data_IF_038223869514
#
_entry.id   IF_038223869514
#
_cell.length_a   1.000
_cell.length_b   1.000
_cell.length_c   1.000
_cell.angle_alpha   90.00
_cell.angle_beta   90.00
_cell.angle_gamma   90.00
#
_symmetry.space_group_name_H-M   'P 1'
#
loop_
_entity.id
_entity.type
_entity.pdbx_description
1 polymer ?
#
# COMPACT_ATOMS: atom_id res chain seq x y z
N UNK A 1 0.89 -37.89 -37.44
CA UNK A 1 -0.03 -37.02 -36.94
C UNK A 1 0.29 -36.56 -35.08
N UNK A 2 0.42 -35.40 -34.84
CA UNK A 2 0.05 -33.91 -35.78
C UNK A 2 0.99 -33.42 -34.51
N UNK A 3 1.70 -32.22 -34.72
CA UNK A 3 2.36 -30.96 -33.91
C UNK A 3 1.09 -30.34 -33.03
N UNK A 4 1.03 -30.34 -31.86
CA UNK A 4 0.74 -28.58 -31.61
C UNK A 4 1.19 -28.42 -30.31
N UNK A 5 2.49 -27.79 -30.41
CA UNK A 5 3.20 -26.87 -29.28
C UNK A 5 2.24 -25.94 -29.10
N UNK A 6 2.76 -24.89 -27.79
CA UNK A 6 2.20 -24.05 -27.59
C UNK A 6 1.71 -23.64 -26.40
N UNK A 7 1.46 -23.07 -24.83
CA UNK A 7 2.51 -22.06 -24.62
C UNK A 7 1.79 -20.82 -23.86
N UNK A 8 3.03 -20.95 -23.02
CA UNK A 8 2.94 -19.49 -22.18
C UNK A 8 2.94 -19.64 -20.51
N UNK A 9 4.47 -20.10 -20.11
CA UNK A 9 5.17 -19.63 -18.84
C UNK A 9 5.00 -18.41 -18.70
N UNK A 10 4.45 -18.07 -17.44
CA UNK A 10 4.18 -16.42 -17.42
C UNK A 10 5.54 -16.45 -16.34
N UNK A 11 6.51 -15.65 -16.83
CA UNK A 11 7.84 -15.39 -16.14
C UNK A 11 7.72 -14.52 -15.66
N UNK A 12 7.22 -14.83 -14.10
CA UNK A 12 7.21 -13.33 -13.01
C UNK A 12 8.62 -13.05 -12.70
N UNK A 13 9.48 -12.26 -13.20
CA UNK A 13 10.56 -12.07 -12.44
C UNK A 13 10.75 -10.92 -11.58
N UNK A 14 9.98 -11.03 -10.62
CA UNK A 14 10.59 -10.54 -9.35
C UNK A 14 12.19 -10.25 -8.96
N UNK A 15 12.13 -9.05 -9.41
CA UNK A 15 14.15 -8.60 -9.59
C UNK A 15 14.30 -7.99 -8.07
N UNK A 16 14.38 -8.98 -7.48
CA UNK A 16 14.94 -8.10 -5.50
C UNK A 16 16.45 -7.05 -6.43
N UNK A 17 16.44 -6.45 -5.81
CA UNK A 17 17.92 -5.54 -6.00
C UNK A 17 19.00 -6.26 -5.36
N UNK A 18 19.62 -6.31 -5.60
CA UNK A 18 20.80 -7.44 -4.81
C UNK A 18 21.95 -6.15 -5.00
N UNK A 19 23.10 -5.80 -4.09
CA UNK A 19 23.80 -4.82 -4.01
C UNK A 19 24.70 -4.77 -5.53
N UNK A 20 24.77 -4.85 -6.66
CA UNK A 20 25.42 -4.69 -7.77
C UNK A 20 25.46 -3.36 -8.01
N UNK A 21 27.17 -2.81 -8.33
CA UNK A 21 27.52 -1.74 -8.97
C UNK A 21 26.76 -1.76 -10.42
N UNK A 22 26.56 -0.12 -10.36
CA UNK A 22 25.62 0.39 -11.60
C UNK A 22 26.58 -0.20 -13.20
N UNK A 23 26.48 -1.56 -13.52
CA UNK A 23 26.49 -1.84 -14.70
C UNK A 23 25.76 -1.18 -15.75
N UNK A 24 26.50 -0.17 -16.53
CA UNK A 24 25.75 0.42 -17.37
C UNK A 24 25.21 -0.36 -18.67
N UNK A 25 24.19 -0.58 -18.32
CA UNK A 25 22.57 -1.36 -19.30
C UNK A 25 21.89 -0.02 -20.14
N UNK A 26 23.12 -0.03 -21.64
CA UNK A 26 22.63 0.61 -22.50
C UNK A 26 20.93 0.10 -22.76
N UNK A 27 19.92 0.74 -22.73
CA UNK A 27 19.12 0.60 -22.80
C UNK A 27 18.37 0.88 -24.62
N UNK A 28 18.00 -0.25 -24.99
CA UNK A 28 17.77 -0.39 -25.88
C UNK A 28 16.82 0.80 -27.14
N UNK A 29 16.97 1.22 -28.30
CA UNK A 29 16.21 2.81 -28.49
C UNK A 29 14.58 2.03 -28.31
N UNK A 30 14.04 0.83 -28.43
CA UNK A 30 12.78 0.25 -28.57
C UNK A 30 12.32 0.44 -27.04
N UNK A 31 13.12 0.74 -26.41
CA UNK A 31 13.22 0.28 -24.49
C UNK A 31 11.40 1.38 -24.41
N UNK A 32 10.59 0.73 -24.02
CA UNK A 32 8.86 1.00 -23.35
C UNK A 32 9.61 2.13 -21.79
N UNK A 33 8.76 3.33 -22.43
CA UNK A 33 9.24 4.39 -20.79
C UNK A 33 7.38 4.06 -20.41
N UNK A 34 7.47 3.36 -19.13
CA UNK A 34 5.84 2.82 -18.80
C UNK A 34 5.68 4.12 -17.75
N UNK A 35 4.83 4.91 -17.72
CA UNK A 35 3.89 6.03 -17.54
C UNK A 35 3.03 5.53 -16.61
N UNK A 36 2.18 4.82 -17.20
CA UNK A 36 0.49 4.10 -16.75
C UNK A 36 0.52 4.33 -15.79
N UNK A 37 1.20 3.31 -14.84
CA UNK A 37 1.78 3.35 -13.08
C UNK A 37 2.05 4.07 -12.38
N UNK A 38 1.05 4.91 -11.44
CA UNK A 38 1.76 5.65 -10.37
C UNK A 38 2.50 4.96 -9.60
N UNK A 39 3.85 4.00 -9.98
CA UNK A 39 4.33 3.27 -9.21
C UNK A 39 4.99 3.93 -8.51
N UNK A 40 5.17 4.11 -7.14
CA UNK A 40 6.41 5.06 -6.78
C UNK A 40 7.83 4.94 -6.20
N UNK A 41 8.50 4.89 -7.49
CA UNK A 41 9.73 4.01 -7.20
C UNK A 41 10.87 5.11 -7.47
N UNK A 42 10.19 6.82 -7.57
CA UNK A 42 10.99 7.58 -7.31
C UNK A 42 11.61 7.73 -6.01
N UNK A 43 11.10 7.32 -4.61
CA UNK A 43 11.29 7.34 -3.50
C UNK A 43 12.32 6.22 -3.13
N UNK A 44 12.95 4.97 -4.32
CA UNK A 44 13.41 4.13 -3.62
C UNK A 44 15.64 5.19 -2.90
N UNK A 45 15.81 5.76 -4.06
CA UNK A 45 17.23 6.85 -3.63
C UNK A 45 17.18 6.95 -2.36
N UNK A 46 16.17 7.71 -1.74
CA UNK A 46 15.71 8.74 -0.49
C UNK A 46 15.91 7.05 0.71
N UNK A 47 15.06 6.07 0.24
CA UNK A 47 15.04 5.18 1.40
C UNK A 47 16.44 4.40 1.52
N UNK A 48 17.06 4.39 0.58
CA UNK A 48 18.68 3.93 0.25
C UNK A 48 19.81 4.82 0.92
N UNK A 49 19.19 5.99 0.94
CA UNK A 49 20.05 6.75 1.70
C UNK A 49 20.09 6.81 3.67
N UNK A 50 18.68 6.32 3.94
CA UNK A 50 18.65 6.54 5.47
C UNK A 50 19.60 5.61 5.78
N UNK A 51 20.04 4.43 5.31
CA UNK A 51 21.05 2.83 5.82
C UNK A 51 19.84 2.12 7.07
N UNK A 52 20.84 2.03 7.83
CA UNK A 52 20.20 0.93 9.16
C UNK A 52 19.24 1.59 9.89
N UNK A 53 18.79 3.07 9.56
CA UNK A 53 18.10 3.82 10.33
C UNK A 53 16.60 3.37 9.94
N UNK A 54 16.24 2.83 8.85
CA UNK A 54 14.94 2.28 8.78
C UNK A 54 14.94 0.79 8.52
N UNK A 55 15.94 -0.11 9.38
CA UNK A 55 15.81 -1.62 9.13
C UNK A 55 15.00 -2.16 10.18
N UNK A 56 13.97 -3.22 9.99
CA UNK A 56 13.05 -3.66 10.81
C UNK A 56 13.24 -5.16 10.77
N UNK A 57 13.64 -5.48 11.97
CA UNK A 57 13.66 -6.84 12.60
C UNK A 57 12.55 -7.03 13.10
N UNK A 58 12.05 -8.66 12.76
CA UNK A 58 10.70 -9.02 12.99
C UNK A 58 11.21 -10.53 13.59
N UNK A 59 11.19 -10.82 15.02
CA UNK A 59 11.75 -12.09 15.21
C UNK A 59 10.27 -13.38 15.54
N UNK A 60 10.88 -14.68 15.15
CA UNK A 60 10.18 -15.52 15.04
C UNK A 60 8.97 -15.87 16.03
N UNK A 61 8.72 -15.23 17.13
CA UNK A 61 7.65 -15.06 18.11
C UNK A 61 6.72 -13.65 17.64
N UNK A 62 7.21 -13.11 16.56
CA UNK A 62 6.38 -11.77 17.10
C UNK A 62 5.16 -11.52 16.10
N UNK A 63 4.64 -10.72 16.47
CA UNK A 63 2.93 -10.66 14.95
C UNK A 63 2.14 -11.96 15.56
N UNK A 64 2.20 -12.68 16.94
CA UNK A 64 1.79 -14.27 16.30
C UNK A 64 0.36 -14.09 16.71
N UNK A 65 -0.33 -12.90 17.53
CA UNK A 65 -1.77 -12.80 17.84
C UNK A 65 -2.31 -12.44 16.52
N UNK A 66 -3.39 -12.73 16.72
CA UNK A 66 -4.68 -11.97 15.65
C UNK A 66 -4.54 -10.73 16.76
N UNK A 67 -4.97 -10.42 17.74
CA UNK A 67 -5.28 -9.16 18.28
C UNK A 67 -3.85 -8.92 18.50
N UNK A 68 -4.10 -6.97 18.46
CA UNK A 68 -2.94 -6.16 18.47
C UNK A 68 -3.22 -5.14 19.98
N UNK A 69 -5.00 -4.72 19.95
CA UNK A 69 -5.10 -4.16 21.30
C UNK A 69 -6.90 -4.19 21.33
N UNK A 70 -7.25 -5.07 21.93
CA UNK A 70 -8.72 -5.46 22.58
C UNK A 70 -9.63 -4.07 23.03
N UNK A 71 -9.22 -2.89 23.35
CA UNK A 71 -9.43 -1.52 23.76
C UNK A 71 -9.77 -0.98 22.67
N UNK A 72 -9.31 -1.30 21.86
CA UNK A 72 -9.12 -0.29 20.23
C UNK A 72 -10.29 -0.64 19.70
N UNK A 73 -11.69 0.71 18.93
CA UNK A 73 -12.13 0.02 17.95
C UNK A 73 -11.69 -0.73 16.40
N UNK A 74 -10.42 -0.28 16.38
CA UNK A 74 -9.70 -1.10 15.14
C UNK A 74 -8.84 -2.01 16.11
N UNK A 75 -9.36 -3.13 16.71
CA UNK A 75 -8.61 -4.22 17.57
C UNK A 75 -7.45 -4.56 16.75
N UNK A 76 -7.56 -4.75 15.57
CA UNK A 76 -5.84 -5.14 14.83
C UNK A 76 -4.88 -4.16 14.22
N UNK A 77 -5.32 -2.80 15.00
CA UNK A 77 -4.17 -1.55 14.42
C UNK A 77 -3.28 -1.90 15.99
N UNK A 78 -1.58 -2.09 15.36
CA UNK A 78 -0.53 -1.82 16.26
C UNK A 78 -0.55 -0.52 16.77
N UNK A 79 -0.38 -0.91 18.36
CA UNK A 79 -0.35 0.69 19.14
C UNK A 79 0.63 1.62 18.53
N UNK A 80 1.83 1.30 17.91
CA UNK A 80 2.78 1.77 17.76
C UNK A 80 2.98 2.61 16.25
N UNK A 81 2.27 1.79 15.59
CA UNK A 81 1.80 2.76 14.13
C UNK A 81 0.55 3.70 14.28
N UNK A 82 -0.46 3.69 15.22
CA UNK A 82 -1.67 4.79 15.90
C UNK A 82 -0.78 5.99 15.69
N UNK A 83 0.56 5.31 17.40
CA UNK A 83 1.15 6.67 17.49
C UNK A 83 2.52 7.39 16.89
N UNK A 84 2.52 6.95 15.57
CA UNK A 84 3.65 6.92 14.63
C UNK A 84 2.48 7.99 13.31
N UNK A 85 1.35 7.36 13.06
CA UNK A 85 0.59 7.80 12.12
C UNK A 85 -0.06 9.20 12.81
N UNK A 86 -0.58 9.49 13.80
CA UNK A 86 -1.08 10.64 15.02
C UNK A 86 0.34 11.38 15.25
N UNK A 87 1.59 11.31 15.08
CA UNK A 87 2.93 12.31 15.46
C UNK A 87 2.93 12.73 13.89
N UNK A 88 2.53 12.13 12.64
CA UNK A 88 2.73 11.96 11.51
C UNK A 88 2.19 13.56 10.73
N UNK A 89 0.60 13.36 11.37
CA UNK A 89 0.03 14.30 11.13
C UNK A 89 -0.17 15.84 12.05
N UNK A 90 0.25 15.32 12.96
CA UNK A 90 0.54 16.62 14.18
C UNK A 90 2.04 17.27 13.68
N UNK A 91 3.04 17.04 13.27
CA UNK A 91 3.81 17.16 12.56
C UNK A 91 4.49 17.72 11.18
N UNK A 92 3.72 17.26 10.43
CA UNK A 92 3.10 17.56 9.12
C UNK A 92 2.03 18.98 9.05
N UNK A 93 0.93 18.78 9.77
CA UNK A 93 0.26 19.88 10.08
C UNK A 93 -0.94 19.57 8.85
N UNK A 94 -0.66 18.64 8.22
CA UNK A 94 -1.89 18.19 6.90
C UNK A 94 -3.43 17.76 7.20
N UNK A 95 -3.82 16.95 8.60
CA UNK A 95 -4.68 16.94 9.46
C UNK A 95 -4.93 16.95 10.69
N UNK A 96 -5.73 16.70 11.38
CA UNK A 96 -6.76 16.36 12.62
C UNK A 96 -6.49 15.30 12.75
N UNK A 97 -6.39 15.02 13.89
CA UNK A 97 -6.32 13.48 14.35
C UNK A 97 -6.69 13.51 16.12
N UNK A 98 -6.85 14.54 17.37
CA UNK A 98 -7.65 14.91 17.97
C UNK A 98 -9.06 14.10 17.72
N UNK A 99 -9.55 13.39 18.42
CA UNK A 99 -11.38 12.65 18.66
C UNK A 99 -11.61 12.57 17.47
N UNK A 100 -10.00 11.48 16.82
CA UNK A 100 -10.84 10.65 15.89
C UNK A 100 -9.91 9.22 15.80
N UNK A 101 -11.50 8.09 15.57
CA UNK A 101 -10.53 7.00 15.43
C UNK A 101 -9.68 6.93 14.11
N UNK A 102 -9.01 5.59 14.43
CA UNK A 102 -7.78 5.23 13.22
C UNK A 102 -7.72 4.05 12.80
N UNK A 103 -8.32 3.86 11.24
CA UNK A 103 -9.30 2.27 11.13
C UNK A 103 -7.75 2.54 9.82
N UNK A 104 -7.26 1.36 10.22
CA UNK A 104 -6.35 0.63 9.23
C UNK A 104 -6.94 -0.44 7.83
N UNK A 105 -6.38 -0.48 7.08
CA UNK A 105 -6.60 -1.83 5.74
C UNK A 105 -5.59 -1.27 4.91
N UNK A 106 -5.66 -2.69 4.36
CA UNK A 106 -4.69 -3.25 3.25
C UNK A 106 -4.62 -2.48 1.80
N UNK A 107 -4.14 -1.07 1.91
CA UNK A 107 -4.24 -0.22 1.11
C UNK A 107 -5.75 0.94 0.81
N UNK A 108 -5.40 2.21 0.60
CA UNK A 108 -6.38 3.09 0.59
C UNK A 108 -7.59 2.38 0.03
N UNK A 109 -7.55 2.04 -1.06
CA UNK A 109 -8.79 1.04 -1.89
C UNK A 109 -9.59 0.12 -0.88
N UNK A 110 -8.83 -0.80 -0.16
CA UNK A 110 -9.78 -1.10 1.03
C UNK A 110 -10.46 -0.29 1.82
N UNK A 111 -10.01 0.64 2.50
CA UNK A 111 -10.51 1.84 3.32
C UNK A 111 -11.72 2.33 2.85
N UNK A 112 -11.76 2.96 1.20
CA UNK A 112 -12.53 3.49 0.45
C UNK A 112 -14.26 2.86 0.20
N UNK A 113 -13.76 1.41 0.17
CA UNK A 113 -14.78 0.76 0.42
C UNK A 113 -15.40 0.23 1.05
N UNK A 114 -14.65 -0.14 2.31
CA UNK A 114 -14.96 -0.37 3.68
C UNK A 114 -16.28 1.22 4.15
N UNK A 115 -15.53 2.64 3.96
CA UNK A 115 -15.96 3.62 4.03
C UNK A 115 -17.43 3.85 3.58
N UNK A 116 -17.77 3.15 2.18
CA UNK A 116 -18.60 3.35 1.26
C UNK A 116 -19.92 2.29 1.82
N UNK A 117 -19.35 1.21 2.18
CA UNK A 117 -20.27 0.04 2.64
C UNK A 117 -20.78 0.64 4.16
N UNK A 118 -20.20 1.04 5.02
CA UNK A 118 -20.15 1.52 6.07
C UNK A 118 -21.50 2.80 5.87
N UNK A 119 -21.39 3.55 5.09
CA UNK A 119 -22.21 4.87 5.13
C UNK A 119 -23.37 4.21 3.92
N UNK A 120 -23.27 3.43 3.57
CA UNK A 120 -24.48 2.79 2.55
C UNK A 120 -25.46 1.79 3.51
N UNK A 121 -25.11 1.75 5.03
CA UNK A 121 -25.27 0.50 6.18
C UNK A 121 -26.57 0.38 5.99
N UNK A 122 -27.40 -0.57 6.12
CA UNK A 122 -28.64 -0.85 5.72
C UNK A 122 -30.38 -0.65 6.38
N UNK A 123 -30.18 0.27 6.88
CA UNK A 123 -31.33 1.14 7.24
C UNK A 123 -32.51 1.74 6.29
N UNK A 124 -31.83 2.06 5.07
CA UNK A 124 -32.56 2.09 3.80
C UNK A 124 -32.34 0.96 2.93
N UNK A 125 -33.82 0.82 1.90
CA UNK A 125 -33.86 -0.10 1.41
C UNK A 125 -33.72 0.10 -0.23
N UNK A 126 -32.87 1.20 -0.45
CA UNK A 126 -32.90 1.75 -1.70
C UNK A 126 -31.23 2.25 -2.09
N UNK A 127 -30.55 1.80 -3.25
CA UNK A 127 -29.17 1.88 -3.17
C UNK A 127 -28.17 3.62 -3.52
N UNK A 128 -27.61 3.62 -2.79
CA UNK A 128 -26.95 5.12 -2.21
C UNK A 128 -25.94 5.40 -3.58
N UNK A 129 -26.57 6.97 -4.21
CA UNK A 129 -25.85 7.28 -5.20
C UNK A 129 -24.42 7.41 -5.07
N UNK A 130 -23.05 6.98 -5.24
CA UNK A 130 -21.53 7.12 -5.30
C UNK A 130 -21.11 7.96 -6.43
N UNK A 131 -20.94 9.09 -5.94
CA UNK A 131 -20.39 10.54 -7.08
C UNK A 131 -19.12 10.79 -6.74
N UNK A 132 -18.48 11.23 -7.80
CA UNK A 132 -17.41 12.19 -7.97
C UNK A 132 -17.07 12.85 -8.87
N UNK A 133 -16.57 14.04 -8.17
CA UNK A 133 -16.37 15.42 -9.92
C UNK A 133 -15.27 14.99 -10.59
N UNK A 134 -15.57 15.34 -11.76
CA UNK A 134 -14.64 15.10 -12.75
C UNK A 134 -13.89 15.98 -13.60
N UNK A 135 -12.70 15.72 -13.26
CA UNK A 135 -11.80 14.04 -13.91
C UNK A 135 -11.85 13.64 -12.68
N UNK A 136 -12.21 12.44 -12.15
CA UNK A 136 -11.80 11.85 -11.07
C UNK A 136 -10.87 10.08 -11.16
N UNK A 137 -10.44 10.09 -9.77
CA UNK A 137 -9.93 8.38 -9.99
C UNK A 137 -10.71 7.47 -10.49
N UNK A 138 -9.64 6.77 -11.39
CA UNK A 138 -10.75 5.46 -12.34
C UNK A 138 -10.80 4.18 -11.27
#
# INVERSE_FOLDING_TARGET
MGVLENGAAANNQNSSPTTTKPTKTSLSPDSIINLDQGDPTLFEPYWRKMGDKCTVVIEGCDLMSYFSDMSSVCWFLQPQLGDAIKRLHRVVGNAVTEDRHIVVGTGSTQLLMAALYALSSPADRHPVSLVAAAPFYS
#
